data_IF_767932883247
#
_entry.id   IF_767932883247
#
_cell.length_a   1.000
_cell.length_b   1.000
_cell.length_c   1.000
_cell.angle_alpha   90.00
_cell.angle_beta   90.00
_cell.angle_gamma   90.00
#
_symmetry.space_group_name_H-M   'P 1'
#
loop_
_entity.id
_entity.type
_entity.pdbx_description
1 polymer ?
#
# COMPACT_ATOMS: atom_id res chain seq x y z
N UNK A 1 20.67 -13.00 5.20
CA UNK A 1 21.51 -12.83 4.05
C UNK A 1 20.59 -12.86 3.01
N UNK A 2 20.01 -13.98 2.98
CA UNK A 2 18.82 -14.09 1.88
C UNK A 2 17.82 -13.34 1.63
N UNK A 3 17.34 -12.68 2.62
CA UNK A 3 16.41 -10.81 2.95
C UNK A 3 17.45 -9.78 2.51
N UNK A 4 18.37 -9.70 2.81
CA UNK A 4 19.29 -8.98 2.08
C UNK A 4 19.47 -8.92 1.10
N UNK A 5 19.90 -9.76 0.30
CA UNK A 5 19.76 -10.26 -1.54
C UNK A 5 19.07 -10.12 -1.97
N UNK A 6 17.58 -10.36 -1.46
CA UNK A 6 16.47 -10.58 -2.09
C UNK A 6 15.91 -8.69 -1.96
N UNK A 7 16.15 -8.03 -1.26
CA UNK A 7 15.54 -6.65 -0.90
C UNK A 7 16.57 -6.07 -2.65
N UNK A 8 17.77 -6.27 -2.21
CA UNK A 8 18.72 -5.46 -2.92
C UNK A 8 18.91 -5.91 -4.66
N UNK A 9 18.40 -6.96 -4.74
CA UNK A 9 17.90 -7.56 -6.23
C UNK A 9 16.34 -6.69 -6.79
N UNK A 10 15.56 -6.84 -5.75
CA UNK A 10 13.93 -5.78 -5.64
C UNK A 10 14.39 -4.49 -6.28
N UNK A 11 15.32 -3.80 -5.24
CA UNK A 11 15.58 -2.24 -5.47
C UNK A 11 16.63 -1.82 -6.94
N UNK A 12 17.24 -3.18 -7.02
CA UNK A 12 18.10 -2.77 -8.15
C UNK A 12 17.44 -3.22 -9.61
N UNK A 13 16.22 -3.93 -9.37
CA UNK A 13 15.23 -3.85 -10.58
C UNK A 13 14.20 -2.96 -10.61
N UNK A 14 13.98 -1.59 -9.67
CA UNK A 14 12.53 -1.07 -9.67
C UNK A 14 11.67 -1.31 -9.47
N UNK A 15 11.41 -2.39 -8.76
CA UNK A 15 10.51 -2.47 -8.05
C UNK A 15 10.22 -2.07 -6.32
N UNK A 16 11.14 -1.46 -5.66
CA UNK A 16 10.94 -0.97 -4.30
C UNK A 16 10.43 0.54 -4.27
N UNK A 17 9.78 0.68 -3.51
CA UNK A 17 9.27 2.13 -2.87
C UNK A 17 7.89 2.33 -4.10
N UNK A 18 8.38 3.60 -4.67
CA UNK A 18 7.51 3.95 -5.85
C UNK A 18 8.48 3.13 -6.92
N UNK A 19 7.05 2.84 -7.56
CA UNK A 19 7.19 1.57 -9.30
C UNK A 19 6.59 2.28 -10.43
N UNK A 20 7.65 2.37 -11.18
CA UNK A 20 7.36 3.25 -12.39
C UNK A 20 7.63 2.31 -13.75
N UNK A 21 6.69 1.49 -14.66
CA UNK A 21 7.31 0.94 -15.62
C UNK A 21 6.28 1.46 -16.79
N UNK A 22 6.98 2.58 -17.68
CA UNK A 22 6.40 3.66 -18.74
C UNK A 22 5.35 3.86 -17.99
N UNK A 23 4.04 3.75 -18.34
CA UNK A 23 2.46 4.55 -17.99
C UNK A 23 2.22 4.18 -17.12
N UNK A 24 2.65 2.71 -16.39
CA UNK A 24 2.02 2.44 -15.26
C UNK A 24 2.64 2.46 -13.92
N UNK A 25 2.03 2.60 -12.86
CA UNK A 25 2.56 3.03 -11.60
C UNK A 25 1.83 2.39 -10.36
N UNK A 26 2.79 2.47 -9.70
CA UNK A 26 2.38 1.71 -7.96
C UNK A 26 3.51 2.03 -7.26
N UNK A 27 3.21 1.67 -5.83
CA UNK A 27 4.40 1.27 -4.74
C UNK A 27 4.02 0.29 -4.46
N UNK A 28 5.76 -0.25 -3.80
CA UNK A 28 5.93 -1.63 -2.83
C UNK A 28 6.88 -0.96 -1.64
N UNK A 29 6.92 -2.00 -0.82
CA UNK A 29 7.47 -1.34 0.98
C UNK A 29 7.15 -2.97 1.38
N UNK A 30 8.52 -3.38 2.17
CA UNK A 30 8.29 -4.32 3.42
C UNK A 30 8.42 -3.83 4.78
N UNK A 31 7.65 -4.29 5.51
CA UNK A 31 7.05 -3.19 6.51
C UNK A 31 7.74 -4.84 7.85
N UNK A 32 7.29 -5.62 8.56
CA UNK A 32 7.77 -5.73 9.58
C UNK A 32 8.79 -7.07 9.19
N UNK A 33 10.27 -7.78 9.81
CA UNK A 33 10.91 -8.29 9.87
C UNK A 33 11.20 -8.82 11.65
N UNK A 34 10.44 -10.48 11.34
CA UNK A 34 10.33 -11.41 12.98
C UNK A 34 10.94 -12.49 12.47
N UNK A 35 11.21 -12.56 13.35
CA UNK A 35 11.57 -14.57 14.03
C UNK A 35 10.22 -15.35 14.20
N UNK A 36 10.74 -16.60 14.16
CA UNK A 36 9.31 -17.40 14.06
C UNK A 36 8.48 -16.65 15.71
N UNK A 37 6.88 -17.14 15.12
CA UNK A 37 5.72 -16.67 16.23
C UNK A 37 6.16 -14.98 17.12
N UNK A 38 6.38 -14.29 15.92
CA UNK A 38 6.55 -12.90 15.86
C UNK A 38 7.48 -12.31 17.04
N UNK A 39 8.35 -13.31 17.24
CA UNK A 39 9.88 -12.98 18.35
C UNK A 39 10.58 -11.92 17.23
N UNK A 40 11.66 -11.58 17.86
CA UNK A 40 12.71 -10.90 17.02
C UNK A 40 13.58 -12.04 16.25
N UNK A 41 13.48 -11.34 14.54
CA UNK A 41 14.89 -12.16 14.20
C UNK A 41 15.78 -12.25 14.75
N UNK A 42 16.29 -13.38 15.29
CA UNK A 42 17.86 -13.73 16.18
C UNK A 42 17.73 -12.91 18.01
N UNK A 43 17.83 -13.99 18.40
CA UNK A 43 17.88 -14.18 20.04
C UNK A 43 19.11 -13.71 20.09
N UNK A 44 20.46 -13.84 19.82
CA UNK A 44 21.79 -12.91 20.17
C UNK A 44 22.48 -12.93 18.91
N UNK A 45 23.59 -12.32 19.15
CA UNK A 45 24.90 -11.93 18.08
C UNK A 45 25.17 -13.29 17.47
N UNK A 46 25.65 -14.24 18.74
CA UNK A 46 26.06 -15.54 18.39
C UNK A 46 25.49 -16.75 17.88
N UNK A 47 24.34 -16.51 17.49
CA UNK A 47 23.11 -17.45 17.05
C UNK A 47 22.82 -17.57 15.20
N UNK A 48 22.84 -18.02 14.51
CA UNK A 48 22.56 -18.06 13.00
C UNK A 48 21.16 -18.36 13.31
N UNK A 49 20.11 -16.96 12.72
CA UNK A 49 18.85 -17.04 12.76
C UNK A 49 18.17 -17.91 11.83
N UNK A 50 17.75 -19.36 11.90
CA UNK A 50 17.44 -20.01 10.76
C UNK A 50 15.67 -19.78 10.50
N UNK A 51 14.87 -18.95 10.84
CA UNK A 51 13.57 -18.58 10.27
C UNK A 51 13.86 -17.03 10.51
N UNK A 52 13.13 -16.26 9.01
CA UNK A 52 12.97 -14.84 9.15
C UNK A 52 11.35 -15.16 8.12
N UNK A 53 10.53 -14.12 8.98
CA UNK A 53 9.39 -13.96 8.63
C UNK A 53 9.35 -12.10 8.17
N UNK A 54 8.92 -11.65 6.69
CA UNK A 54 8.55 -10.52 6.29
C UNK A 54 7.57 -10.29 5.82
N UNK A 55 7.10 -9.63 6.18
CA UNK A 55 5.69 -8.73 5.58
C UNK A 55 6.19 -7.83 4.91
N UNK A 56 5.43 -7.34 3.70
CA UNK A 56 5.58 -6.50 2.55
C UNK A 56 3.90 -5.94 1.64
N UNK A 57 3.82 -5.28 1.28
CA UNK A 57 2.65 -4.45 0.56
C UNK A 57 3.49 -4.49 -1.08
N UNK A 58 2.29 -4.45 -1.94
CA UNK A 58 2.38 -3.88 -3.07
C UNK A 58 1.27 -3.13 -3.71
N UNK A 59 1.13 -1.97 -4.35
CA UNK A 59 -0.18 -1.23 -4.25
C UNK A 59 -0.22 -0.84 -5.58
N UNK A 60 -1.17 -1.07 -6.48
CA UNK A 60 -1.38 0.30 -8.02
C UNK A 60 -2.96 0.09 -8.21
N UNK A 61 -2.97 0.94 -9.01
CA UNK A 61 -4.82 0.85 -9.33
C UNK A 61 -4.68 0.22 -10.52
N UNK A 62 -3.63 -0.83 -11.59
CA UNK A 62 -3.72 -1.43 -12.52
C UNK A 62 -3.32 -2.68 -11.29
N UNK A 63 -4.33 -3.46 -11.62
CA UNK A 63 -4.15 -4.35 -10.58
C UNK A 63 -3.21 -6.05 -11.27
N UNK A 64 -2.63 -5.68 -12.50
CA UNK A 64 -2.04 -6.45 -13.61
C UNK A 64 -0.54 -6.01 -13.17
N UNK A 65 -0.56 -4.71 -12.96
CA UNK A 65 0.84 -4.36 -12.65
C UNK A 65 0.97 -4.33 -11.36
N UNK A 66 0.04 -4.50 -10.13
CA UNK A 66 0.04 -4.91 -8.87
C UNK A 66 0.58 -6.48 -8.50
N UNK A 67 0.21 -6.85 -9.80
CA UNK A 67 0.84 -8.62 -9.30
C UNK A 67 1.79 -8.59 -9.86
N UNK A 68 2.44 -8.03 -10.70
CA UNK A 68 3.79 -8.10 -11.11
C UNK A 68 4.61 -7.12 -10.53
N UNK A 69 4.53 -6.77 -9.30
CA UNK A 69 5.24 -5.97 -8.61
C UNK A 69 5.69 -7.30 -7.41
N UNK A 70 4.40 -8.03 -7.18
CA UNK A 70 4.52 -8.92 -5.92
C UNK A 70 5.09 -10.06 -6.52
N UNK A 71 4.58 -10.45 -8.07
CA UNK A 71 6.02 -11.49 -8.19
C UNK A 71 7.14 -11.01 -8.29
N UNK A 72 8.13 -9.59 -8.71
CA UNK A 72 9.06 -9.78 -9.07
C UNK A 72 10.08 -9.63 -7.29
N UNK A 73 9.24 -9.70 -6.39
CA UNK A 73 9.34 -9.95 -4.99
C UNK A 73 9.84 -11.36 -4.40
N UNK A 74 8.91 -12.23 -5.31
CA UNK A 74 8.63 -13.53 -5.18
C UNK A 74 10.11 -14.24 -5.50
N UNK A 75 10.17 -13.92 -6.97
CA UNK A 75 11.53 -13.99 -8.04
C UNK A 75 12.33 -13.85 -7.45
N UNK A 76 12.95 -12.88 -6.68
CA UNK A 76 13.94 -12.28 -6.09
C UNK A 76 14.21 -12.99 -4.92
N UNK A 77 13.11 -13.34 -3.58
CA UNK A 77 13.35 -14.16 -2.86
C UNK A 77 13.55 -15.24 -3.00
N UNK A 78 13.11 -16.31 -4.31
CA UNK A 78 13.36 -17.56 -4.43
C UNK A 78 14.93 -17.61 -4.94
N UNK A 79 15.07 -16.52 -5.67
CA UNK A 79 16.88 -16.24 -6.44
C UNK A 79 17.56 -16.15 -5.04
N UNK A 80 17.33 -15.34 -4.28
CA UNK A 80 18.22 -15.21 -3.28
C UNK A 80 18.40 -16.91 -2.33
N UNK A 81 17.37 -17.12 -2.12
CA UNK A 81 17.27 -18.50 -1.52
C UNK A 81 18.08 -19.77 -1.98
N UNK A 82 18.11 -20.02 -3.26
CA UNK A 82 19.50 -20.51 -4.27
C UNK A 82 20.60 -20.33 -4.18
N UNK A 83 20.69 -19.15 -4.07
CA UNK A 83 22.97 -18.52 -4.18
C UNK A 83 23.17 -18.74 -2.76
N UNK A 84 22.23 -18.08 -1.93
CA UNK A 84 23.05 -18.71 -0.29
C UNK A 84 22.73 -20.24 -0.08
N UNK A 85 24.21 -20.61 0.43
CA UNK A 85 24.53 -22.17 0.90
C UNK A 85 25.34 -22.12 2.02
N UNK A 86 24.32 -22.97 2.76
CA UNK A 86 24.84 -23.59 4.40
C UNK A 86 26.88 -24.16 3.96
N UNK A 87 27.02 -24.52 4.98
CA UNK A 87 28.32 -25.33 5.41
C UNK A 87 28.03 -26.27 4.67
N UNK A 88 26.82 -27.23 4.42
CA UNK A 88 26.91 -28.62 3.61
C UNK A 88 26.53 -28.49 1.99
N UNK A 89 26.17 -27.14 1.46
CA UNK A 89 26.22 -26.62 0.67
C UNK A 89 24.43 -27.30 0.41
N UNK A 90 23.63 -26.96 1.31
CA UNK A 90 22.41 -26.94 0.91
C UNK A 90 21.71 -24.76 0.70
N UNK A 91 20.51 -25.39 0.04
CA UNK A 91 20.10 -24.12 -0.20
C UNK A 91 19.15 -24.07 0.91
N UNK A 92 18.94 -22.27 1.15
CA UNK A 92 17.75 -22.06 1.92
C UNK A 92 16.65 -22.23 1.18
N UNK A 93 15.33 -22.16 1.96
CA UNK A 93 13.34 -22.43 1.28
C UNK A 93 13.03 -20.70 2.04
N UNK A 94 12.33 -20.88 0.72
CA UNK A 94 11.20 -19.32 0.82
C UNK A 94 9.78 -19.96 1.15
N UNK A 95 9.02 -19.52 1.87
CA UNK A 95 7.76 -19.91 1.66
C UNK A 95 7.10 -18.60 1.21
N UNK A 96 6.58 -17.94 -0.23
CA UNK A 96 5.88 -17.26 -0.28
C UNK A 96 4.48 -16.99 -0.41
N UNK A 97 3.58 -16.37 0.14
CA UNK A 97 2.18 -15.88 -0.10
C UNK A 97 1.75 -14.54 -0.50
N UNK A 98 0.93 -14.05 -1.11
CA UNK A 98 0.27 -13.19 -1.57
C UNK A 98 -0.96 -13.11 -1.46
N UNK A 99 -2.04 -12.34 -1.05
CA UNK A 99 -2.97 -11.63 -0.89
C UNK A 99 -3.67 -10.40 -1.30
N UNK A 100 -4.97 -10.40 -1.63
CA UNK A 100 -5.53 -9.04 -1.79
C UNK A 100 -6.23 -8.75 -0.70
N UNK A 101 -5.62 -7.64 -0.04
CA UNK A 101 -6.07 -7.04 0.66
C UNK A 101 -7.54 -6.03 -0.33
N UNK A 102 -7.10 -5.35 -0.86
CA UNK A 102 -8.14 -4.15 -1.47
C UNK A 102 -7.92 -4.32 -3.20
N UNK A 103 -9.28 -4.16 -3.31
CA UNK A 103 -9.32 -3.73 -4.94
C UNK A 103 -9.08 -2.52 -5.21
N UNK A 104 -8.60 -2.21 -6.39
CA UNK A 104 -8.83 -0.76 -6.81
C UNK A 104 -10.10 -0.57 -7.87
N UNK A 105 -10.33 0.76 -7.27
CA UNK A 105 -11.60 1.38 -7.92
C UNK A 105 -12.02 2.50 -8.81
N UNK A 106 -12.37 3.02 -9.33
CA UNK A 106 -12.64 4.32 -9.98
C UNK A 106 -14.09 4.75 -10.02
N UNK A 107 -14.60 5.70 -9.70
CA UNK A 107 -15.47 6.41 -10.02
C UNK A 107 -15.74 7.15 -11.49
N UNK A 108 -16.62 7.26 -12.35
CA UNK A 108 -17.36 7.94 -13.15
C UNK A 108 -17.95 9.28 -12.51
N UNK A 109 -17.30 10.68 -12.99
CA UNK A 109 -17.66 11.57 -12.45
C UNK A 109 -19.09 12.24 -12.76
N UNK A 110 -19.54 11.09 -13.50
CA UNK A 110 -21.31 11.57 -13.87
C UNK A 110 -21.91 10.71 -13.06
N UNK A 111 -21.36 9.67 -11.99
CA UNK A 111 -22.36 9.48 -10.88
C UNK A 111 -22.87 10.62 -10.37
N UNK A 112 -24.19 9.88 -8.99
CA UNK A 112 -25.09 10.65 -8.51
C UNK A 112 -24.17 10.85 -7.49
N UNK A 113 -23.32 9.92 -6.63
CA UNK A 113 -22.77 10.07 -5.74
C UNK A 113 -21.25 11.22 -5.99
N UNK A 114 -20.67 11.23 -6.32
CA UNK A 114 -19.64 12.34 -7.26
C UNK A 114 -20.42 13.43 -7.43
N UNK A 115 -21.55 13.52 -7.84
CA UNK A 115 -21.83 14.89 -8.28
C UNK A 115 -22.16 15.53 -7.04
N UNK A 116 -23.20 14.81 -5.76
CA UNK A 116 -23.53 15.29 -4.77
C UNK A 116 -21.45 15.44 -3.97
N UNK A 117 -20.69 15.00 -3.61
CA UNK A 117 -19.58 15.16 -3.19
C UNK A 117 -19.18 16.53 -3.94
N UNK A 118 -19.20 16.55 -4.53
CA UNK A 118 -18.85 18.42 -5.60
C UNK A 118 -20.02 18.91 -4.78
N UNK A 119 -20.61 18.97 -5.44
CA UNK A 119 -21.86 20.02 -4.63
C UNK A 119 -21.51 20.52 -3.59
N UNK A 120 -21.56 19.23 -2.71
CA UNK A 120 -20.99 19.46 -1.31
C UNK A 120 -19.40 20.03 -0.91
N UNK A 121 -19.16 19.93 -1.29
CA UNK A 121 -17.27 20.80 -0.94
C UNK A 121 -17.47 22.07 -1.61
N UNK A 122 -18.22 22.41 -2.73
CA UNK A 122 -18.70 23.87 -2.95
C UNK A 122 -19.05 24.64 -1.92
N UNK A 123 -20.39 24.09 -1.57
CA UNK A 123 -20.93 24.58 -0.70
C UNK A 123 -20.90 24.85 1.20
N UNK A 124 -19.72 24.20 1.01
CA UNK A 124 -18.62 24.73 2.43
C UNK A 124 -17.77 25.09 2.16
N UNK A 125 -17.51 25.75 0.61
CA UNK A 125 -16.65 26.88 0.26
C UNK A 125 -15.11 26.27 -0.05
N UNK A 126 -15.05 25.37 -0.37
CA UNK A 126 -13.94 24.78 -1.17
C UNK A 126 -14.20 24.63 -2.51
N UNK A 127 -13.18 24.21 -3.17
CA UNK A 127 -12.69 24.04 -4.77
C UNK A 127 -12.66 22.75 -4.63
N UNK A 128 -13.69 21.91 -5.36
CA UNK A 128 -13.68 20.49 -5.67
C UNK A 128 -12.39 20.13 -7.01
N UNK A 129 -11.89 19.18 -6.34
CA UNK A 129 -10.60 18.19 -6.99
C UNK A 129 -10.70 16.78 -7.27
N UNK A 130 -10.96 16.55 -8.37
CA UNK A 130 -11.69 14.70 -8.29
C UNK A 130 -10.41 14.36 -8.78
N UNK A 131 -9.98 13.72 -7.82
CA UNK A 131 -8.63 12.79 -8.25
C UNK A 131 -8.61 11.43 -7.71
N UNK A 132 -7.52 10.52 -8.42
CA UNK A 132 -7.42 9.27 -8.15
C UNK A 132 -6.21 9.37 -6.83
N UNK A 133 -6.48 8.97 -6.23
CA UNK A 133 -5.64 8.70 -4.62
C UNK A 133 -5.10 7.40 -4.63
N UNK A 134 -3.82 7.43 -3.97
CA UNK A 134 -3.30 6.17 -3.47
C UNK A 134 -3.55 5.61 -1.90
N UNK A 135 -4.43 5.01 -1.58
CA UNK A 135 -4.95 3.98 -0.51
C UNK A 135 -5.86 2.91 -0.18
N UNK A 136 -5.54 2.16 0.76
CA UNK A 136 -6.44 1.39 0.96
C UNK A 136 -7.26 1.83 1.97
N UNK A 137 -8.84 1.81 1.95
CA UNK A 137 -9.82 1.95 2.44
C UNK A 137 -11.31 1.39 2.52
N UNK A 138 -11.78 1.29 3.38
CA UNK A 138 -13.76 0.35 3.14
C UNK A 138 -13.93 0.95 2.44
N UNK A 139 -13.91 1.92 1.47
CA UNK A 139 -14.33 2.18 0.45
C UNK A 139 -14.26 1.42 -0.77
N UNK A 140 -12.96 0.86 -0.62
CA UNK A 140 -12.75 -0.61 -1.45
C UNK A 140 -13.64 -1.89 -1.57
N UNK A 141 -13.88 -1.70 -0.36
CA UNK A 141 -14.86 -3.03 -0.04
C UNK A 141 -16.06 -2.42 -0.26
N UNK A 142 -16.91 -1.57 0.35
CA UNK A 142 -18.25 -1.13 -0.54
C UNK A 142 -18.37 -0.80 -1.55
N UNK A 143 -17.55 -0.30 -2.76
CA UNK A 143 -17.21 -0.16 -4.50
C UNK A 143 -17.86 -1.52 -4.73
N UNK A 144 -17.03 -2.65 -4.03
CA UNK A 144 -16.80 -4.24 -4.61
C UNK A 144 -17.68 -4.72 -4.02
N UNK A 145 -18.89 -4.42 -3.19
CA UNK A 145 -20.04 -4.60 -2.89
C UNK A 145 -20.57 -3.97 -3.53
N UNK A 146 -20.48 -3.18 -4.52
CA UNK A 146 -21.50 -2.30 -5.17
C UNK A 146 -22.52 -1.27 -5.01
N UNK A 147 -21.88 -0.79 -3.55
CA UNK A 147 -21.93 0.45 -2.93
C UNK A 147 -20.92 1.49 -3.53
N UNK A 148 -21.71 2.62 -4.29
CA UNK A 148 -20.71 3.79 -4.88
C UNK A 148 -19.92 4.78 -4.00
N UNK A 149 -19.51 4.73 -3.62
CA UNK A 149 -18.11 5.20 -2.72
C UNK A 149 -17.14 6.29 -3.31
N UNK A 150 -17.30 7.86 -2.81
CA UNK A 150 -16.30 8.45 -2.55
C UNK A 150 -15.63 8.92 -1.41
N UNK A 151 -14.29 9.33 -1.58
CA UNK A 151 -13.79 9.41 -0.53
C UNK A 151 -12.97 11.39 -0.27
N UNK A 152 -12.63 11.60 1.11
CA UNK A 152 -12.39 12.58 1.20
C UNK A 152 -10.90 13.25 1.97
N UNK A 153 -9.83 13.89 1.38
CA UNK A 153 -9.04 14.74 2.21
C UNK A 153 -9.58 15.29 3.68
N UNK A 154 -8.97 14.78 4.55
CA UNK A 154 -9.47 15.27 6.17
C UNK A 154 -7.81 16.21 6.53
N UNK A 155 -6.63 17.15 5.08
CA UNK A 155 -6.14 17.97 6.10
C UNK A 155 -4.41 17.41 6.26
N UNK A 156 -4.67 15.71 6.18
CA UNK A 156 -3.36 15.15 6.44
C UNK A 156 -2.14 15.61 5.38
N UNK A 157 -1.10 15.79 6.34
CA UNK A 157 0.02 15.69 5.28
C UNK A 157 1.36 14.74 5.53
N UNK A 158 2.25 14.74 4.54
CA UNK A 158 3.76 13.21 4.56
C UNK A 158 2.57 12.42 5.28
N UNK A 159 1.86 11.63 4.52
CA UNK A 159 0.88 10.58 5.49
C UNK A 159 2.01 9.30 5.69
N UNK A 160 2.24 8.41 6.31
CA UNK A 160 2.79 7.30 7.03
C UNK A 160 4.86 7.41 6.90
N UNK A 161 4.96 8.61 7.37
CA UNK A 161 6.25 9.81 7.73
C UNK A 161 6.41 9.87 8.91
N UNK A 162 7.34 10.20 9.07
CA UNK A 162 8.11 10.90 10.81
C UNK A 162 7.53 12.61 10.81
N UNK A 163 7.50 12.87 9.62
CA UNK A 163 6.83 14.19 9.19
C UNK A 163 5.49 14.36 9.17
N UNK A 164 4.62 13.47 9.23
CA UNK A 164 3.43 13.38 9.08
C UNK A 164 2.62 14.53 10.10
N UNK A 165 1.57 15.44 9.43
CA UNK A 165 0.99 16.90 10.07
C UNK A 165 -0.55 16.85 9.52
N UNK A 166 -1.15 17.67 10.08
CA UNK A 166 -2.34 18.23 9.94
C UNK A 166 -2.81 19.38 9.52
N UNK A 167 -3.56 20.05 8.73
CA UNK A 167 -4.06 21.17 8.56
C UNK A 167 -5.02 21.14 9.16
N UNK A 168 -5.22 22.03 10.36
CA UNK A 168 -6.54 22.35 10.67
C UNK A 168 -7.46 22.95 9.76
N UNK A 169 -7.58 23.73 9.18
CA UNK A 169 -8.45 24.42 8.81
C UNK A 169 -8.67 23.73 7.32
N UNK A 170 -8.04 22.90 7.16
CA UNK A 170 -8.53 21.73 5.99
C UNK A 170 -9.27 20.55 7.30
N UNK A 171 -9.08 20.52 8.16
CA UNK A 171 -9.90 19.83 8.95
C UNK A 171 -10.69 19.71 9.54
N UNK A 172 -10.66 21.40 9.91
CA UNK A 172 -12.43 22.09 10.22
C UNK A 172 -13.48 22.06 8.79
N UNK A 173 -12.91 22.29 8.04
CA UNK A 173 -13.61 22.15 6.33
C UNK A 173 -14.21 20.76 6.37
N UNK A 174 -13.31 19.62 6.54
CA UNK A 174 -13.62 18.64 6.23
C UNK A 174 -14.68 17.99 7.44
N UNK A 175 -14.93 18.48 8.54
CA UNK A 175 -15.51 18.64 9.16
C UNK A 175 -17.25 19.04 8.85
N UNK A 176 -16.92 20.49 8.55
CA UNK A 176 -18.36 20.81 7.88
C UNK A 176 -18.68 20.41 6.90
N UNK A 177 -18.17 19.79 5.94
CA UNK A 177 -18.52 18.70 5.13
C UNK A 177 -18.90 17.80 5.23
N UNK A 178 -18.79 16.89 6.47
CA UNK A 178 -18.84 15.97 6.71
C UNK A 178 -20.78 16.17 6.95
N UNK A 179 -20.82 17.14 8.36
CA UNK A 179 -21.88 17.61 8.42
C UNK A 179 -23.05 18.13 7.03
N UNK A 180 -22.52 18.33 6.09
CA UNK A 180 -23.01 19.21 4.91
C UNK A 180 -24.00 17.91 4.05
N UNK A 181 -22.52 16.70 4.10
CA UNK A 181 -23.02 15.73 3.14
C UNK A 181 -24.27 14.90 3.97
N UNK A 182 -24.29 14.79 5.32
CA UNK A 182 -25.46 14.02 6.18
C UNK A 182 -26.94 15.01 6.38
N UNK A 183 -26.36 16.01 5.99
CA UNK A 183 -27.88 16.92 5.84
C UNK A 183 -28.20 17.52 4.82
N UNK A 184 -27.78 16.86 3.94
CA UNK A 184 -28.34 16.90 2.38
C UNK A 184 -29.35 16.45 1.91
N UNK A 185 -30.45 16.94 1.24
CA UNK A 185 -31.39 16.24 0.82
C UNK A 185 -31.21 15.27 -0.06
#
# INVERSE_FOLDING_TARGET
MILALALADVKAGGWFGKVAKGRRAGTSNVGPVTGGEGRPAGDATNVVTDYVHVRGESRSHDSKFCREITRAYKMAFEKAAKRVKNSDGKSGRVKFKAETDYYPFRMKESLPVVNRAIAAVSETGGIPRVRAANGGLDANWMVRHGIPTVTFGAGQNEVHTIDEWINLDEYDRACALAVRLATMP
#
